data_IF_450517477582
#
_entry.id   IF_450517477582
#
_cell.length_a   1.000
_cell.length_b   1.000
_cell.length_c   1.000
_cell.angle_alpha   90.00
_cell.angle_beta   90.00
_cell.angle_gamma   90.00
#
_symmetry.space_group_name_H-M   'P 1'
#
loop_
_entity.id
_entity.type
_entity.pdbx_description
1 polymer ?
#
# COMPACT_ATOMS: atom_id res chain seq x y z
N UNK A 1 57.77 -48.30 23.95
CA UNK A 1 56.77 -48.65 24.83
C UNK A 1 55.50 -47.24 24.39
N UNK A 2 54.54 -48.56 23.49
CA UNK A 2 53.48 -47.51 23.15
C UNK A 2 52.38 -47.26 24.21
N UNK A 3 51.85 -46.52 24.31
CA UNK A 3 50.88 -45.88 24.67
C UNK A 3 49.29 -45.19 23.76
N UNK A 4 48.53 -46.62 23.17
CA UNK A 4 47.43 -45.79 22.37
C UNK A 4 46.31 -45.37 23.86
N UNK A 5 45.86 -44.00 22.94
CA UNK A 5 45.13 -43.84 23.51
C UNK A 5 43.70 -43.17 22.48
N UNK A 6 42.66 -43.82 22.44
CA UNK A 6 41.75 -44.04 21.37
C UNK A 6 40.85 -43.36 22.11
N UNK A 7 40.24 -41.94 21.68
CA UNK A 7 39.19 -41.50 21.88
C UNK A 7 37.86 -41.59 21.20
N UNK A 8 36.76 -42.03 21.72
CA UNK A 8 35.35 -42.52 21.64
C UNK A 8 34.88 -40.56 21.46
N UNK A 9 34.20 -40.39 19.97
CA UNK A 9 33.94 -39.36 19.15
C UNK A 9 32.36 -39.61 19.77
N UNK A 10 31.37 -39.79 20.57
CA UNK A 10 30.27 -39.71 21.16
C UNK A 10 29.41 -38.91 20.15
N UNK A 11 28.66 -39.09 18.68
CA UNK A 11 27.63 -38.89 17.97
C UNK A 11 26.71 -38.37 18.87
N UNK A 12 26.26 -37.15 18.69
CA UNK A 12 25.67 -36.61 19.80
C UNK A 12 24.00 -36.41 18.48
N UNK A 13 23.36 -36.58 19.13
CA UNK A 13 21.29 -36.95 18.28
C UNK A 13 21.17 -35.06 17.87
N UNK A 14 20.36 -34.95 17.03
CA UNK A 14 20.12 -33.60 16.90
C UNK A 14 18.74 -33.05 17.86
N UNK A 15 19.41 -31.99 18.38
CA UNK A 15 18.26 -31.59 19.55
C UNK A 15 16.92 -30.79 18.46
N UNK A 16 15.93 -30.87 19.16
CA UNK A 16 14.74 -30.72 19.15
C UNK A 16 14.67 -29.01 18.92
N UNK A 17 13.69 -28.20 18.04
CA UNK A 17 13.62 -27.14 17.75
C UNK A 17 13.23 -26.35 19.55
N UNK A 18 13.81 -26.03 19.81
CA UNK A 18 13.61 -24.62 21.51
C UNK A 18 12.22 -24.33 21.19
N UNK A 19 11.39 -24.43 21.58
CA UNK A 19 10.57 -23.53 22.11
C UNK A 19 10.92 -21.97 22.17
N UNK A 20 9.76 -20.87 21.84
CA UNK A 20 10.04 -19.53 21.74
C UNK A 20 10.67 -19.29 23.15
N UNK A 21 11.34 -18.82 23.85
CA UNK A 21 11.58 -18.02 25.35
C UNK A 21 10.25 -17.40 25.75
N UNK A 22 9.84 -17.82 26.63
CA UNK A 22 7.83 -16.96 27.16
C UNK A 22 9.39 -15.33 27.58
N UNK A 23 9.12 -14.36 27.21
CA UNK A 23 9.09 -13.46 28.03
C UNK A 23 8.06 -12.73 28.95
N UNK A 24 7.60 -13.06 30.46
CA UNK A 24 6.76 -12.96 30.96
C UNK A 24 7.51 -11.41 31.57
N UNK A 25 6.56 -10.57 30.97
CA UNK A 25 6.99 -9.31 31.73
C UNK A 25 5.55 -9.13 32.45
N UNK A 26 5.90 -9.62 34.25
CA UNK A 26 5.23 -9.03 35.23
C UNK A 26 5.07 -7.84 35.50
N UNK A 27 4.09 -7.10 34.66
CA UNK A 27 3.48 -5.67 35.45
C UNK A 27 2.93 -5.33 34.39
N UNK A 28 1.58 -5.32 33.90
CA UNK A 28 0.88 -4.23 33.43
C UNK A 28 -0.97 -5.30 33.22
N UNK A 29 -1.39 -5.45 33.84
CA UNK A 29 -2.97 -5.50 33.24
C UNK A 29 -3.64 -4.68 32.80
N UNK A 30 -2.81 -3.50 32.37
CA UNK A 30 -3.51 -2.47 31.08
C UNK A 30 -4.55 -3.65 29.92
N UNK A 31 -5.60 -3.02 29.96
CA UNK A 31 -6.40 -3.09 29.08
C UNK A 31 -6.30 -2.72 27.80
N UNK A 32 -5.46 -3.90 26.91
CA UNK A 32 -4.51 -3.21 26.01
C UNK A 32 -5.81 -2.72 24.93
N UNK A 33 -6.43 -1.76 24.49
CA UNK A 33 -7.32 -1.00 23.86
C UNK A 33 -6.67 -1.13 22.69
N UNK A 34 -7.08 -1.98 21.73
CA UNK A 34 -7.23 -2.27 20.45
C UNK A 34 -7.41 -1.14 19.37
N UNK A 35 -6.42 -0.54 19.05
CA UNK A 35 -6.52 0.47 17.54
C UNK A 35 -7.49 0.11 16.40
N UNK A 36 -8.31 1.22 16.09
CA UNK A 36 -9.22 0.26 15.03
C UNK A 36 -8.07 0.67 13.59
N UNK A 37 -7.53 1.96 13.46
CA UNK A 37 -6.39 1.77 12.58
C UNK A 37 -4.95 1.78 13.03
N UNK A 38 -4.44 0.97 12.06
CA UNK A 38 -2.66 0.79 12.00
C UNK A 38 -2.17 1.30 11.28
N UNK A 39 -0.79 2.42 10.86
CA UNK A 39 0.08 2.80 9.67
C UNK A 39 1.45 1.91 9.90
N UNK A 40 1.34 1.40 9.04
CA UNK A 40 2.11 0.63 8.47
C UNK A 40 3.14 1.27 7.63
N UNK A 41 4.88 1.83 8.12
CA UNK A 41 5.70 2.83 7.28
C UNK A 41 6.39 2.17 7.02
N UNK A 42 7.04 1.56 6.12
CA UNK A 42 8.65 0.70 5.49
C UNK A 42 9.59 2.06 5.90
N UNK A 43 10.72 1.32 6.82
CA UNK A 43 11.99 2.58 7.06
C UNK A 43 13.12 2.02 6.98
N UNK A 44 13.90 2.96 6.23
CA UNK A 44 15.23 2.88 6.72
C UNK A 44 16.01 4.07 6.46
N UNK A 45 16.79 4.51 7.06
CA UNK A 45 18.16 5.71 6.89
C UNK A 45 17.04 7.21 5.98
N UNK A 46 16.08 7.47 6.60
CA UNK A 46 14.78 8.71 6.02
C UNK A 46 14.79 9.22 7.60
N UNK A 47 15.74 9.73 8.35
CA UNK A 47 15.68 10.66 9.29
C UNK A 47 14.70 12.06 9.36
N UNK A 48 15.20 12.84 8.07
CA UNK A 48 14.42 14.10 8.47
C UNK A 48 12.94 13.52 7.38
N UNK A 49 12.93 12.41 6.84
CA UNK A 49 11.25 12.03 6.08
C UNK A 49 10.55 12.11 7.72
N UNK A 50 10.84 10.80 8.18
CA UNK A 50 10.73 10.63 9.29
C UNK A 50 9.96 11.34 10.44
N UNK A 51 11.20 12.79 10.78
CA UNK A 51 10.92 13.13 11.50
C UNK A 51 9.57 14.60 11.08
N UNK A 52 9.35 14.65 9.91
CA UNK A 52 8.69 15.73 8.90
C UNK A 52 7.73 14.63 9.32
N UNK A 53 7.40 13.29 8.86
CA UNK A 53 6.27 12.30 9.14
C UNK A 53 5.52 12.22 10.03
N UNK A 54 6.08 12.56 11.23
CA UNK A 54 5.66 12.30 12.79
C UNK A 54 5.29 13.50 13.17
N UNK A 55 5.41 14.58 13.13
CA UNK A 55 5.66 15.72 13.44
C UNK A 55 3.97 16.10 12.52
N UNK A 56 3.99 15.82 11.26
CA UNK A 56 2.60 16.45 10.64
C UNK A 56 1.38 15.50 10.28
N UNK A 57 1.93 14.19 10.95
CA UNK A 57 1.03 13.03 10.82
C UNK A 57 -0.11 13.30 12.12
N UNK A 58 0.52 13.83 13.43
CA UNK A 58 0.15 14.58 14.59
C UNK A 58 -1.38 15.69 13.95
N UNK A 59 -0.76 16.53 13.50
CA UNK A 59 -2.16 17.08 12.82
C UNK A 59 -2.55 16.52 12.16
N UNK A 60 -2.54 15.80 11.31
CA UNK A 60 -3.71 14.99 10.07
C UNK A 60 -4.61 14.50 11.28
N UNK A 61 -3.80 14.08 12.04
CA UNK A 61 -4.91 12.77 12.94
C UNK A 61 -5.38 13.94 13.97
N UNK A 62 -5.11 14.73 14.48
CA UNK A 62 -5.60 15.46 15.70
C UNK A 62 -7.07 15.34 16.06
N UNK A 63 -7.88 15.08 14.60
CA UNK A 63 -9.56 14.90 15.42
C UNK A 63 -9.95 13.38 15.57
N UNK A 64 -8.70 12.43 15.54
CA UNK A 64 -8.88 11.06 15.42
C UNK A 64 -8.39 10.52 17.05
N UNK A 65 -9.54 10.10 18.04
CA UNK A 65 -8.59 9.98 19.35
C UNK A 65 -6.99 9.15 19.00
N UNK A 66 -6.31 9.27 20.34
CA UNK A 66 -5.32 8.34 20.38
C UNK A 66 -5.35 6.91 20.43
N UNK A 67 -6.74 6.74 21.35
CA UNK A 67 -6.17 5.00 21.88
C UNK A 67 -6.87 4.15 20.22
N UNK A 68 -7.04 5.36 19.19
CA UNK A 68 -8.25 4.53 18.32
C UNK A 68 -7.06 4.48 16.90
N UNK A 69 -5.92 4.56 16.76
CA UNK A 69 -4.87 4.47 16.22
C UNK A 69 -3.45 4.22 16.25
N UNK A 70 -2.69 3.71 16.11
CA UNK A 70 -1.02 3.25 16.15
C UNK A 70 -0.39 3.88 15.11
N UNK A 71 1.00 4.29 15.40
CA UNK A 71 1.79 4.56 14.03
C UNK A 71 3.42 3.39 14.31
N UNK A 72 3.44 2.37 13.24
CA UNK A 72 4.94 1.57 13.43
C UNK A 72 5.93 1.93 12.48
N UNK A 73 6.90 2.75 12.23
CA UNK A 73 7.87 2.43 11.45
C UNK A 73 8.97 1.12 11.38
N UNK A 74 8.65 0.26 10.73
CA UNK A 74 8.93 -1.12 10.03
C UNK A 74 10.76 -0.66 9.87
N UNK A 75 11.65 -0.70 10.33
CA UNK A 75 13.00 -0.49 10.45
C UNK A 75 13.77 -1.78 10.10
N UNK A 76 14.45 -1.80 8.50
CA UNK A 76 15.25 -3.18 8.32
C UNK A 76 16.49 -2.16 8.80
N UNK A 77 17.04 -3.08 9.98
CA UNK A 77 18.28 -2.79 10.80
C UNK A 77 19.43 -3.84 10.08
N UNK A 78 19.28 -4.84 9.31
CA UNK A 78 20.53 -5.67 8.76
C UNK A 78 21.52 -4.56 7.77
N UNK A 79 22.14 -5.24 7.26
CA UNK A 79 23.05 -4.62 6.20
C UNK A 79 22.86 -4.90 4.61
N UNK A 80 21.61 -5.97 4.56
CA UNK A 80 20.71 -6.57 3.70
C UNK A 80 20.24 -5.48 2.69
N UNK A 81 20.21 -5.29 0.60
CA UNK A 81 19.13 -4.43 0.06
C UNK A 81 17.75 -4.19 1.12
N UNK A 82 17.35 -2.83 0.59
CA UNK A 82 16.22 -2.74 1.63
C UNK A 82 15.09 -3.51 0.45
N UNK A 83 14.14 -4.41 1.82
CA UNK A 83 13.44 -4.83 0.85
C UNK A 83 11.54 -4.46 1.88
N UNK A 84 11.09 -3.32 1.07
CA UNK A 84 10.24 -2.73 1.38
C UNK A 84 8.85 -3.21 1.81
N UNK A 85 9.05 -4.71 0.85
CA UNK A 85 7.43 -5.81 0.79
C UNK A 85 7.68 -6.33 1.90
N UNK A 86 8.71 -6.78 2.50
CA UNK A 86 8.95 -7.48 3.30
C UNK A 86 8.24 -6.45 4.97
N UNK A 87 9.19 -5.39 4.85
CA UNK A 87 8.67 -4.42 5.83
C UNK A 87 7.36 -4.17 6.14
N UNK A 88 6.56 -4.12 5.37
CA UNK A 88 5.24 -3.91 4.88
C UNK A 88 4.53 -5.41 5.79
N UNK A 89 5.03 -6.42 5.06
CA UNK A 89 4.57 -7.77 5.87
C UNK A 89 4.98 -8.09 7.62
N UNK A 90 6.23 -7.75 6.92
CA UNK A 90 6.84 -8.11 9.13
C UNK A 90 5.99 -7.26 9.42
N UNK A 91 5.56 -5.68 9.07
CA UNK A 91 4.98 -5.18 10.26
C UNK A 91 3.19 -5.14 10.58
N UNK A 92 2.53 -6.27 9.89
CA UNK A 92 1.67 -6.69 10.00
C UNK A 92 1.77 -7.83 10.67
N UNK A 93 2.87 -9.01 10.21
CA UNK A 93 3.18 -10.47 11.31
C UNK A 93 3.30 -9.75 13.29
N UNK A 94 4.08 -9.16 12.81
CA UNK A 94 4.27 -8.42 14.68
C UNK A 94 2.81 -7.87 14.61
N UNK A 95 1.90 -7.02 14.48
CA UNK A 95 0.65 -6.81 14.84
C UNK A 95 -0.22 -7.68 15.24
N UNK A 96 -0.15 -8.55 13.89
CA UNK A 96 -1.15 -9.76 14.02
C UNK A 96 -1.00 -10.79 15.61
N UNK A 97 0.56 -10.82 15.61
CA UNK A 97 1.17 -11.22 16.99
C UNK A 97 0.48 -10.42 18.34
N UNK A 98 0.78 -9.20 18.24
CA UNK A 98 0.06 -7.77 19.33
C UNK A 98 -1.07 -8.33 19.61
N UNK A 99 -2.36 -8.00 18.45
CA UNK A 99 -3.29 -8.37 18.39
C UNK A 99 -4.18 -9.76 17.93
N UNK A 100 -3.84 -10.83 18.74
CA UNK A 100 -4.04 -12.16 17.93
C UNK A 100 -5.57 -12.56 17.50
N UNK A 101 -6.57 -11.52 18.32
CA UNK A 101 -8.33 -11.79 18.02
C UNK A 101 -8.38 -10.65 17.13
N UNK A 102 -7.97 -9.55 17.26
CA UNK A 102 -8.30 -8.31 16.38
C UNK A 102 -7.78 -7.91 15.57
N UNK A 103 -6.58 -8.29 15.00
CA UNK A 103 -5.70 -8.04 13.95
C UNK A 103 -7.02 -8.34 12.42
N UNK A 104 -7.51 -8.78 12.42
CA UNK A 104 -8.48 -9.31 11.46
C UNK A 104 -9.41 -8.00 10.56
N UNK A 105 -10.66 -7.30 12.37
CA UNK A 105 -11.03 -6.54 12.37
C UNK A 105 -10.16 -4.25 11.99
N UNK A 106 -8.99 -4.78 12.16
CA UNK A 106 -8.05 -3.49 12.58
C UNK A 106 -8.36 -3.17 10.69
N UNK A 107 -8.31 -1.95 10.77
CA UNK A 107 -8.02 -1.56 9.42
C UNK A 107 -6.21 -1.11 9.32
N UNK A 108 -5.54 -1.73 8.45
CA UNK A 108 -3.89 -1.68 8.29
C UNK A 108 -4.17 -0.93 7.22
N UNK A 109 -3.50 0.60 7.40
CA UNK A 109 -2.88 1.70 6.35
C UNK A 109 -1.77 1.50 6.07
N UNK A 110 -0.81 1.00 5.07
CA UNK A 110 0.09 0.96 4.36
C UNK A 110 0.36 2.51 3.60
N UNK A 111 1.30 3.49 4.90
CA UNK A 111 1.99 4.47 4.26
C UNK A 111 3.66 4.72 3.99
N UNK A 112 3.93 5.51 2.84
CA UNK A 112 5.25 5.36 2.39
C UNK A 112 5.88 6.68 3.45
N UNK A 113 7.03 6.57 3.70
CA UNK A 113 7.25 7.53 4.76
C UNK A 113 7.28 9.26 4.39
N UNK A 114 7.58 9.01 2.73
CA UNK A 114 7.80 10.49 2.47
C UNK A 114 5.97 10.92 2.18
N UNK A 115 5.16 10.72 1.99
CA UNK A 115 3.97 10.82 1.92
C UNK A 115 2.77 10.62 2.53
N UNK A 116 2.46 12.40 3.00
CA UNK A 116 1.57 12.84 4.03
C UNK A 116 0.29 13.57 3.60
N UNK A 117 -0.96 13.38 3.81
CA UNK A 117 -2.34 14.12 3.23
C UNK A 117 -1.51 16.08 3.79
N UNK A 118 -1.74 16.90 3.11
CA UNK A 118 -1.84 18.29 3.21
C UNK A 118 -2.40 19.15 3.97
N UNK A 119 -3.62 18.47 4.46
CA UNK A 119 -4.10 18.54 5.71
C UNK A 119 -5.42 17.77 6.39
N UNK A 120 -5.56 18.01 7.87
CA UNK A 120 -6.68 17.22 8.55
C UNK A 120 -7.75 16.87 7.56
N UNK A 121 -8.60 15.54 8.04
CA UNK A 121 -9.62 14.96 7.28
C UNK A 121 -9.97 15.21 6.03
N UNK A 122 -9.13 14.67 4.78
CA UNK A 122 -8.62 14.92 3.29
C UNK A 122 -9.02 12.95 3.40
N UNK A 123 -8.40 12.59 4.28
CA UNK A 123 -8.28 10.61 4.22
C UNK A 123 -9.19 10.24 5.28
N UNK A 124 -10.37 9.61 5.05
CA UNK A 124 -10.74 8.67 5.77
C UNK A 124 -10.34 7.04 5.72
N UNK A 125 -9.38 7.21 6.58
CA UNK A 125 -8.64 5.79 6.36
C UNK A 125 -9.25 4.46 6.96
N UNK A 126 -10.61 4.40 7.39
CA UNK A 126 -11.43 3.09 7.90
C UNK A 126 -11.99 2.50 6.62
N UNK A 127 -11.86 1.10 6.66
CA UNK A 127 -12.46 0.85 5.22
C UNK A 127 -13.22 -0.69 6.21
N UNK A 128 -13.86 -1.19 5.07
CA UNK A 128 -14.53 -2.59 5.63
C UNK A 128 -14.22 -4.22 4.90
N UNK A 129 -14.44 -5.35 5.65
CA UNK A 129 -14.10 -6.39 5.02
C UNK A 129 -14.41 -6.29 3.34
N UNK A 130 -13.68 -6.96 2.76
CA UNK A 130 -13.87 -7.07 1.17
C UNK A 130 -13.82 -5.58 0.30
N UNK A 131 -13.50 -4.21 1.02
CA UNK A 131 -12.98 -2.88 0.33
C UNK A 131 -11.51 -2.94 0.51
N UNK A 132 -10.80 -2.66 -0.58
CA UNK A 132 -9.40 -1.69 -0.20
C UNK A 132 -9.58 0.04 0.01
N UNK A 133 -9.52 0.80 0.33
CA UNK A 133 -9.20 2.13 -0.57
C UNK A 133 -7.67 2.21 -0.53
N UNK A 134 -8.07 2.68 -1.79
CA UNK A 134 -6.62 3.74 -2.36
C UNK A 134 -6.60 4.89 -2.48
N UNK A 135 -6.18 5.94 -1.82
CA UNK A 135 -5.89 7.09 -1.94
C UNK A 135 -4.56 7.90 -2.50
N UNK A 136 -3.96 7.67 -2.81
CA UNK A 136 -2.64 7.98 -3.82
C UNK A 136 -1.84 7.21 -4.12
N UNK A 137 -1.10 7.40 -5.42
CA UNK A 137 -0.20 6.65 -6.02
C UNK A 137 -0.65 6.86 -7.71
N UNK A 138 -0.12 5.51 -8.30
CA UNK A 138 -0.77 4.86 -9.67
C UNK A 138 -1.67 3.74 -9.23
N UNK A 139 -2.71 4.03 -10.15
CA UNK A 139 -3.79 3.73 -10.75
C UNK A 139 -3.97 2.07 -10.65
N UNK A 140 -2.03 1.99 -11.34
CA UNK A 140 -1.98 0.29 -11.68
C UNK A 140 -1.41 -0.50 -10.40
N UNK A 141 -1.24 0.37 -9.57
CA UNK A 141 0.36 -0.16 -8.58
C UNK A 141 -0.64 0.12 -6.95
N UNK A 142 -1.08 -0.94 -6.19
CA UNK A 142 -1.45 -0.64 -4.97
C UNK A 142 -0.35 0.24 -3.54
N UNK A 143 0.52 1.35 -4.03
CA UNK A 143 1.09 1.84 -3.76
C UNK A 143 1.01 3.13 -2.44
N UNK A 144 1.73 4.50 -2.50
CA UNK A 144 1.71 5.03 -1.66
C UNK A 144 0.76 5.51 -0.37
N UNK A 145 -0.34 5.32 -0.45
CA UNK A 145 -1.32 5.54 0.77
C UNK A 145 -2.62 4.67 0.57
N UNK A 146 -3.11 3.84 0.83
CA UNK A 146 -4.07 2.86 1.01
C UNK A 146 -4.23 1.65 2.34
N UNK A 147 -5.58 1.58 2.03
CA UNK A 147 -6.02 0.92 3.50
C UNK A 147 -6.59 -0.68 3.26
N UNK A 148 -6.64 -1.51 3.77
CA UNK A 148 -7.06 -2.77 4.05
C UNK A 148 -7.60 -3.78 5.49
N UNK A 149 -8.67 -4.05 5.55
CA UNK A 149 -8.48 -4.82 6.88
C UNK A 149 -7.59 -6.25 6.60
N UNK A 150 -6.82 -6.37 7.94
CA UNK A 150 -6.20 -7.05 8.58
C UNK A 150 -6.67 -8.60 7.93
N UNK A 151 -7.65 -8.99 8.27
CA UNK A 151 -8.19 -10.65 7.32
C UNK A 151 -8.25 -10.38 6.05
N UNK A 152 -8.69 -9.45 5.38
CA UNK A 152 -8.30 -9.10 3.56
C UNK A 152 -7.07 -9.09 3.56
N UNK A 153 -5.94 -8.55 4.10
CA UNK A 153 -4.78 -8.55 3.75
C UNK A 153 -4.29 -9.73 3.87
N UNK A 154 -4.00 -10.62 5.24
CA UNK A 154 -3.56 -12.14 5.08
C UNK A 154 -4.22 -12.73 4.31
N UNK A 155 -5.25 -12.81 3.61
CA UNK A 155 -5.81 -13.82 2.26
C UNK A 155 -5.47 -13.02 0.99
N UNK A 156 -4.95 -12.36 0.58
CA UNK A 156 -3.81 -12.01 -0.45
C UNK A 156 -2.62 -11.88 -0.56
N UNK A 157 -2.20 -12.92 1.18
CA UNK A 157 -0.65 -13.45 1.42
C UNK A 157 0.16 -11.79 1.44
N UNK A 158 -0.32 -10.83 1.71
CA UNK A 158 0.90 -9.57 1.55
C UNK A 158 1.57 -9.11 0.28
N UNK A 159 2.64 -8.44 0.47
CA UNK A 159 3.24 -8.12 -0.37
C UNK A 159 4.17 -9.39 -1.14
N UNK A 160 4.75 -9.33 -2.36
CA UNK A 160 6.06 -10.11 -2.57
C UNK A 160 7.20 -9.17 -2.14
N UNK A 161 8.61 -10.05 -1.10
CA UNK A 161 9.35 -9.77 -0.29
C UNK A 161 10.56 -9.30 -1.55
N UNK A 162 10.33 -8.94 -2.44
CA UNK A 162 11.09 -8.39 -3.29
C UNK A 162 12.44 -7.10 -3.45
N UNK A 163 13.48 -7.93 -3.22
CA UNK A 163 14.93 -7.29 -2.46
C UNK A 163 14.95 -6.24 -3.54
N UNK A 164 14.98 -4.91 -3.14
CA UNK A 164 15.27 -3.72 -3.64
C UNK A 164 14.37 -3.23 -4.20
N UNK A 165 14.18 -2.10 -5.27
CA UNK A 165 12.96 -0.97 -5.52
C UNK A 165 12.32 -1.77 -6.74
N UNK A 166 11.15 -1.37 -6.60
CA UNK A 166 10.28 -2.18 -7.96
C UNK A 166 8.89 -3.52 -7.75
N UNK A 167 7.76 -3.42 -8.24
CA UNK A 167 7.08 -4.45 -8.59
C UNK A 167 6.05 -4.56 -7.48
N UNK A 168 6.67 -4.65 -6.15
CA UNK A 168 5.75 -5.05 -4.97
C UNK A 168 4.47 -4.72 -4.79
N UNK A 169 4.30 -2.72 -5.22
CA UNK A 169 3.06 -2.47 -4.98
C UNK A 169 2.31 -3.00 -6.81
N UNK A 170 3.17 -3.06 -7.75
CA UNK A 170 1.92 -3.78 -8.55
C UNK A 170 1.50 -5.24 -8.59
N UNK A 171 2.42 -6.08 -7.87
CA UNK A 171 2.24 -7.10 -7.64
C UNK A 171 0.50 -7.58 -6.35
N UNK A 172 1.20 -6.34 -5.23
CA UNK A 172 0.02 -6.08 -4.06
C UNK A 172 -1.47 -5.77 -4.99
N UNK A 173 -1.73 -5.14 -5.80
CA UNK A 173 -2.95 -4.72 -6.48
C UNK A 173 -3.08 -5.69 -7.09
N UNK A 174 -2.39 -6.79 -8.22
CA UNK A 174 -2.92 -8.13 -8.60
C UNK A 174 -3.20 -9.10 -7.44
N UNK A 175 -2.89 -9.36 -6.19
CA UNK A 175 -3.20 -10.50 -5.42
C UNK A 175 -4.43 -9.91 -4.81
N UNK A 176 -4.89 -8.35 -4.57
CA UNK A 176 -6.42 -8.45 -4.23
C UNK A 176 -7.18 -8.17 -4.72
N UNK A 177 -6.84 -7.75 -6.30
CA UNK A 177 -8.10 -8.46 -7.61
C UNK A 177 -8.14 -10.12 -7.72
N UNK A 178 -7.25 -10.70 -7.41
CA UNK A 178 -7.81 -11.92 -7.38
C UNK A 178 -8.09 -12.81 -6.53
N UNK A 179 -7.84 -12.24 -5.17
CA UNK A 179 -8.44 -12.03 -3.68
C UNK A 179 -10.31 -11.91 -3.56
N UNK A 180 -10.65 -11.56 -5.03
CA UNK A 180 -11.85 -10.83 -4.95
C UNK A 180 -12.20 -9.74 -4.06
N UNK A 181 -11.54 -8.43 -4.06
CA UNK A 181 -11.52 -7.56 -3.02
C UNK A 181 -11.33 -6.23 -4.40
N UNK A 182 -12.60 -5.35 -3.67
CA UNK A 182 -12.78 -3.99 -4.53
C UNK A 182 -12.03 -3.04 -4.20
N UNK A 183 -11.43 -2.67 -5.45
CA UNK A 183 -10.67 -1.46 -4.82
C UNK A 183 -11.35 -0.16 -5.17
N UNK A 184 -11.86 0.52 -3.67
CA UNK A 184 -12.20 1.42 -4.29
C UNK A 184 -11.33 2.93 -4.21
N UNK A 185 -11.26 3.19 -5.03
CA UNK A 185 -10.94 5.04 -6.00
C UNK A 185 -11.71 6.35 -6.02
N UNK A 186 -13.12 6.25 -4.73
CA UNK A 186 -13.94 6.99 -4.79
C UNK A 186 -13.00 8.70 -4.31
N UNK A 187 -11.95 8.51 -3.44
CA UNK A 187 -11.31 9.73 -3.23
C UNK A 187 -9.75 9.05 -3.51
N UNK A 188 -9.84 9.40 -4.39
CA UNK A 188 -7.94 8.88 -5.45
C UNK A 188 -7.50 10.39 -5.29
N UNK A 189 -5.91 10.67 -5.15
CA UNK A 189 -5.08 11.82 -5.57
C UNK A 189 -4.38 11.37 -6.40
N UNK A 190 -3.97 11.96 -7.54
CA UNK A 190 -2.62 11.00 -8.41
C UNK A 190 -1.46 11.77 -7.72
N UNK A 191 -0.48 11.31 -8.47
CA UNK A 191 1.14 11.73 -8.42
C UNK A 191 1.17 13.20 -8.49
N UNK A 192 1.71 13.74 -7.29
CA UNK A 192 1.93 15.24 -7.13
C UNK A 192 0.48 16.37 -7.39
N UNK A 193 -0.68 15.39 -6.74
CA UNK A 193 -1.98 15.94 -6.36
C UNK A 193 -1.74 17.24 -5.25
N UNK A 194 -1.87 18.44 -5.34
CA UNK A 194 -1.78 19.06 -4.60
C UNK A 194 -2.24 18.71 -2.41
N UNK A 195 -3.52 18.23 -2.76
CA UNK A 195 -3.49 17.34 -1.41
C UNK A 195 -2.46 15.95 -0.67
N UNK A 196 -1.34 16.00 -1.23
CA UNK A 196 -1.02 15.32 -0.82
C UNK A 196 0.70 15.75 -0.82
N UNK A 197 1.49 16.08 -0.08
CA UNK A 197 2.53 16.10 0.66
C UNK A 197 3.57 15.28 -0.13
N UNK A 198 3.97 15.35 -1.32
CA UNK A 198 5.07 14.41 -1.35
C UNK A 198 6.64 14.84 -1.27
N UNK A 199 7.64 14.49 -0.39
CA UNK A 199 8.77 15.11 -0.28
C UNK A 199 9.46 14.19 -1.10
N UNK A 200 10.83 14.55 -1.59
CA UNK A 200 11.80 14.17 -2.70
C UNK A 200 12.94 12.93 -1.49
N UNK A 201 12.69 11.77 -2.03
CA UNK A 201 13.74 10.69 -1.60
C UNK A 201 14.67 10.24 -2.48
N UNK A 202 15.12 11.43 -3.48
CA UNK A 202 16.48 10.89 -4.21
C UNK A 202 16.00 10.77 -5.58
N UNK A 203 16.99 10.01 -6.58
CA UNK A 203 16.64 9.82 -7.15
C UNK A 203 17.43 8.43 -8.08
N UNK A 204 18.30 7.60 -7.34
CA UNK A 204 18.76 6.30 -7.23
C UNK A 204 17.61 5.69 -6.73
N UNK A 205 17.59 4.58 -7.49
CA UNK A 205 17.20 3.46 -6.90
C UNK A 205 17.90 1.83 -7.00
N UNK A 206 18.05 1.15 -6.00
CA UNK A 206 18.81 -0.18 -6.41
C UNK A 206 17.55 -1.10 -7.00
N UNK A 207 17.83 -1.46 -7.75
CA UNK A 207 17.23 -2.47 -8.47
C UNK A 207 17.46 -4.07 -9.03
N UNK A 208 16.28 -4.69 -8.90
CA UNK A 208 17.17 -6.24 -9.60
C UNK A 208 15.99 -6.56 -10.81
N UNK A 209 16.80 -6.73 -11.83
CA UNK A 209 16.06 -7.34 -12.98
C UNK A 209 15.56 -8.79 -12.79
N UNK A 210 15.88 -9.45 -12.02
CA UNK A 210 15.75 -10.98 -12.10
C UNK A 210 14.33 -10.43 -11.24
N UNK A 211 13.97 -9.53 -10.13
CA UNK A 211 12.50 -9.85 -9.46
C UNK A 211 11.68 -8.80 -10.21
N UNK A 212 12.04 -7.99 -10.98
CA UNK A 212 11.29 -7.19 -12.45
C UNK A 212 10.77 -8.16 -13.18
N UNK A 213 11.06 -9.26 -13.51
CA UNK A 213 11.07 -10.07 -14.43
C UNK A 213 9.83 -11.05 -13.75
N UNK A 214 9.81 -11.49 -12.55
CA UNK A 214 9.12 -11.96 -11.74
C UNK A 214 7.60 -11.37 -11.70
N UNK A 215 7.49 -9.80 -11.34
CA UNK A 215 6.45 -8.82 -11.66
C UNK A 215 5.75 -8.91 -12.93
N UNK A 216 6.46 -8.84 -14.02
CA UNK A 216 5.99 -8.59 -15.03
C UNK A 216 5.13 -10.57 -15.61
N UNK A 217 5.90 -11.61 -14.99
CA UNK A 217 5.19 -12.88 -15.14
C UNK A 217 3.86 -13.50 -14.38
N UNK A 218 4.11 -12.48 -13.35
CA UNK A 218 3.33 -12.54 -11.87
C UNK A 218 3.10 -14.11 -11.79
N UNK A 219 4.61 -14.81 -11.55
CA UNK A 219 5.20 -15.90 -11.27
C UNK A 219 5.48 -16.82 -9.50
N UNK A 220 5.14 -15.94 -8.86
CA UNK A 220 5.84 -15.81 -7.13
C UNK A 220 4.83 -16.08 -6.29
N UNK A 221 4.75 -16.59 -5.48
CA UNK A 221 3.84 -16.67 -4.02
C UNK A 221 4.29 -16.38 -3.09
N UNK A 222 5.85 -15.88 -3.24
CA UNK A 222 6.69 -15.33 -2.58
C UNK A 222 5.30 -14.11 -1.54
N UNK A 223 5.53 -14.05 0.12
CA UNK A 223 4.46 -12.93 0.69
C UNK A 223 4.63 -13.43 1.85
N UNK A 224 3.29 -12.99 3.05
CA UNK A 224 3.52 -13.44 4.66
C UNK A 224 4.24 -14.94 5.13
N UNK A 225 3.75 -15.75 4.24
CA UNK A 225 3.82 -17.10 4.54
C UNK A 225 5.27 -17.63 3.88
N UNK A 226 6.37 -16.89 3.50
CA UNK A 226 7.71 -17.34 2.85
C UNK A 226 8.41 -16.27 3.84
N UNK A 227 8.42 -15.28 4.90
CA UNK A 227 8.91 -15.07 5.89
C UNK A 227 9.57 -16.08 6.84
N UNK A 228 10.78 -15.96 6.89
CA UNK A 228 11.41 -17.16 8.01
C UNK A 228 12.35 -16.36 8.61
N UNK A 229 12.74 -17.10 9.96
CA UNK A 229 13.55 -16.55 10.91
C UNK A 229 13.54 -15.19 11.39
N UNK A 230 12.39 -15.15 11.45
CA UNK A 230 12.50 -13.23 11.94
C UNK A 230 12.40 -12.74 13.05
N UNK A 231 13.00 -12.26 13.66
CA UNK A 231 13.86 -11.73 14.92
C UNK A 231 13.54 -10.29 14.25
N UNK A 232 12.41 -9.84 15.28
CA UNK A 232 12.39 -8.24 14.86
C UNK A 232 12.02 -7.67 17.03
N UNK A 233 12.11 -6.13 17.22
CA UNK A 233 10.97 -5.91 18.67
C UNK A 233 10.44 -4.56 18.38
N UNK A 234 9.70 -4.55 19.46
CA UNK A 234 8.89 -3.31 19.68
C UNK A 234 9.57 -2.33 20.42
N UNK A 235 10.11 -1.29 19.75
CA UNK A 235 10.82 0.04 20.59
C UNK A 235 9.77 1.42 20.24
N UNK A 236 9.32 1.73 21.20
CA UNK A 236 8.63 2.95 20.88
C UNK A 236 7.55 3.28 19.86
N UNK A 237 7.35 3.82 19.22
CA UNK A 237 6.95 3.53 17.28
C UNK A 237 7.57 2.73 16.43
N UNK A 238 8.74 1.97 16.69
CA UNK A 238 9.29 1.49 15.77
C UNK A 238 9.21 -0.32 15.82
N UNK A 239 9.06 -0.85 14.94
CA UNK A 239 9.43 -2.35 14.58
C UNK A 239 11.03 -2.22 14.23
N UNK A 240 11.56 -2.70 14.73
CA UNK A 240 13.17 -3.17 14.48
C UNK A 240 13.31 -4.28 14.19
N UNK A 241 13.61 -4.80 12.87
CA UNK A 241 13.55 -5.52 11.95
C UNK A 241 15.32 -6.58 11.79
N UNK A 242 15.62 -7.37 12.82
CA UNK A 242 17.38 -7.38 13.06
C UNK A 242 17.26 -8.62 11.82
N UNK A 243 16.49 -9.83 11.80
CA UNK A 243 16.72 -10.68 10.59
C UNK A 243 15.50 -11.31 9.81
N UNK A 244 15.52 -11.28 8.66
CA UNK A 244 14.51 -12.43 8.56
C UNK A 244 14.98 -12.98 6.98
N UNK A 245 14.39 -14.22 6.56
CA UNK A 245 14.80 -14.65 5.50
C UNK A 245 13.42 -14.62 4.54
N UNK A 246 13.55 -14.91 2.91
CA UNK A 246 12.67 -14.56 2.05
C UNK A 246 12.92 -15.99 1.38
N UNK A 247 11.78 -15.95 0.54
CA UNK A 247 11.73 -16.92 -0.73
C UNK A 247 13.56 -17.05 -1.68
N UNK A 248 13.55 -15.90 -1.53
CA UNK A 248 15.02 -15.28 -2.27
C UNK A 248 16.30 -14.95 -0.96
N UNK A 249 17.42 -15.56 -1.45
CA UNK A 249 18.12 -14.91 -0.98
C UNK A 249 19.14 -13.69 -1.29
N UNK A 250 19.27 -12.81 -0.94
CA UNK A 250 19.57 -11.50 -1.44
C UNK A 250 21.04 -11.45 -2.07
N UNK A 251 21.88 -12.14 -1.50
CA UNK A 251 23.47 -12.67 -1.99
C UNK A 251 23.35 -13.30 -3.35
N UNK A 252 22.76 -13.93 -3.77
CA UNK A 252 22.23 -14.45 -4.85
C UNK A 252 21.62 -13.79 -5.91
N UNK A 253 21.62 -12.05 -5.78
CA UNK A 253 21.11 -11.50 -6.28
C UNK A 253 22.02 -10.47 -7.36
N UNK A 254 21.92 -9.76 -8.22
CA UNK A 254 22.42 -8.94 -8.81
C UNK A 254 21.28 -7.71 -8.97
N UNK A 255 22.45 -6.61 -8.08
CA UNK A 255 22.37 -5.08 -7.78
C UNK A 255 22.41 -4.40 -8.56
N UNK A 256 21.30 -3.49 -9.16
CA UNK A 256 22.00 -2.16 -10.11
C UNK A 256 21.62 -0.86 -9.80
N UNK A 257 22.23 0.02 -9.58
CA UNK A 257 22.17 1.50 -9.50
C UNK A 257 21.17 1.97 -10.72
N UNK A 258 20.50 2.92 -10.70
CA UNK A 258 19.56 3.32 -11.43
C UNK A 258 19.11 4.62 -10.85
N UNK A 259 19.57 5.87 -12.04
CA UNK A 259 18.44 7.34 -11.54
C UNK A 259 17.29 7.57 -12.19
N UNK A 260 16.59 6.61 -11.53
CA UNK A 260 15.43 6.40 -12.59
C UNK A 260 14.46 8.24 -12.57
N UNK A 261 14.85 8.85 -11.72
CA UNK A 261 13.80 10.22 -12.24
C UNK A 261 14.65 10.82 -13.47
N UNK A 262 16.36 10.51 -13.46
CA UNK A 262 16.52 11.34 -14.98
C UNK A 262 16.24 10.19 -15.84
N UNK A 263 16.45 8.35 -15.86
CA UNK A 263 16.41 8.32 -17.16
C UNK A 263 14.99 8.02 -17.51
N UNK A 264 14.30 8.51 -16.98
CA UNK A 264 12.77 8.98 -17.10
C UNK A 264 12.94 9.81 -17.93
N UNK A 265 12.99 11.16 -17.32
CA UNK A 265 13.50 12.58 -18.03
C UNK A 265 14.11 12.63 -19.46
N UNK A 266 15.21 11.89 -19.49
CA UNK A 266 15.83 11.86 -20.65
C UNK A 266 15.41 10.91 -21.73
N UNK A 267 14.59 9.69 -21.53
CA UNK A 267 13.50 8.90 -21.88
C UNK A 267 12.41 10.20 -22.74
N UNK A 268 11.88 11.18 -21.52
CA UNK A 268 10.70 11.93 -22.66
C UNK A 268 11.37 12.96 -23.36
N UNK A 269 12.45 12.97 -23.16
CA UNK A 269 13.61 14.33 -24.42
C UNK A 269 13.92 13.60 -25.38
N UNK A 270 14.25 12.17 -25.51
CA UNK A 270 14.81 11.71 -26.65
C UNK A 270 13.48 11.16 -27.47
N UNK A 271 12.19 10.69 -26.67
CA UNK A 271 11.00 10.65 -27.57
C UNK A 271 10.32 11.94 -27.87
N UNK A 272 10.59 13.12 -27.51
CA UNK A 272 9.95 14.06 -27.75
C UNK A 272 11.38 14.37 -29.01
N UNK A 273 12.06 14.65 -29.20
CA UNK A 273 13.24 15.02 -30.02
C UNK A 273 12.95 13.83 -31.07
N UNK A 274 13.07 12.44 -31.06
CA UNK A 274 12.37 12.07 -32.06
C UNK A 274 11.38 12.09 -33.03
N UNK A 275 9.82 12.84 -32.04
CA UNK A 275 8.85 13.00 -32.71
C UNK A 275 8.94 14.50 -33.54
N UNK A 276 9.98 15.47 -32.65
CA UNK A 276 10.07 16.61 -33.85
C UNK A 276 11.29 16.14 -34.74
N UNK A 277 11.57 15.10 -34.80
CA UNK A 277 13.05 15.34 -36.12
C UNK A 277 12.13 13.99 -37.03
N UNK A 278 11.07 13.20 -36.62
CA UNK A 278 10.12 12.57 -37.05
C UNK A 278 9.33 13.85 -38.28
N UNK A 279 8.32 14.32 -37.25
CA UNK A 279 7.92 15.93 -38.43
C UNK A 279 8.73 16.75 -39.44
N UNK A 280 9.73 16.94 -39.00
CA UNK A 280 10.67 17.67 -39.96
C UNK A 280 11.14 17.03 -40.82
N UNK A 281 11.19 15.41 -40.66
CA UNK A 281 11.67 14.58 -42.01
C UNK A 281 10.52 14.76 -42.72
N UNK A 282 8.94 14.53 -42.51
CA UNK A 282 8.01 14.22 -43.67
C UNK A 282 7.74 15.97 -44.04
N UNK A 283 8.31 16.68 -43.36
CA UNK A 283 8.11 18.42 -44.19
C UNK A 283 9.05 18.34 -45.32
N UNK A 284 10.14 17.75 -45.18
CA UNK A 284 11.07 17.80 -45.89
C UNK A 284 11.32 16.78 -47.23
N UNK A 285 10.14 15.78 -47.23
CA UNK A 285 10.15 15.03 -48.20
C UNK A 285 9.09 15.66 -49.24
N UNK A 286 8.13 16.53 -48.94
CA UNK A 286 7.10 17.20 -49.40
C UNK A 286 7.64 18.72 -50.19
N UNK A 287 8.90 18.85 -50.41
CA UNK A 287 9.20 20.26 -50.71
C UNK A 287 10.24 20.08 -51.58
N UNK A 288 9.94 19.44 -52.98
CA UNK A 288 10.72 19.65 -54.22
C UNK A 288 9.36 19.97 -55.13
N UNK A 289 9.49 21.26 -55.18
CA UNK A 289 9.35 22.15 -55.77
C UNK A 289 8.45 23.61 -55.80
N UNK A 290 9.20 24.94 -56.04
CA UNK A 290 9.07 25.96 -56.30
C UNK A 290 8.39 27.32 -55.25
N UNK A 291 9.84 28.13 -55.20
CA UNK A 291 9.14 29.66 -55.41
C UNK A 291 9.32 29.49 -53.45
N UNK A 292 9.80 30.80 -53.32
CA UNK A 292 9.72 31.95 -51.71
C UNK A 292 8.25 32.34 -51.95
N UNK A 293 7.34 32.27 -50.75
CA UNK A 293 6.98 33.16 -50.18
C UNK A 293 7.20 33.47 -48.80
N UNK A 294 7.44 34.40 -48.52
CA UNK A 294 7.43 34.90 -47.18
C UNK A 294 6.33 34.72 -46.14
N UNK A 295 7.47 34.45 -44.92
CA UNK A 295 6.61 34.18 -43.98
C UNK A 295 5.49 34.85 -43.87
N UNK A 296 4.25 34.43 -43.57
CA UNK A 296 3.54 35.58 -42.84
C UNK A 296 3.07 34.30 -41.62
N UNK A 297 3.26 34.91 -40.55
CA UNK A 297 2.67 34.20 -39.18
C UNK A 297 1.13 34.14 -39.13
N UNK A 298 0.82 33.03 -39.52
CA UNK A 298 -0.63 32.59 -39.39
C UNK A 298 -0.59 32.09 -37.58
N UNK A 299 -1.54 33.17 -36.87
CA UNK A 299 -1.95 32.90 -35.50
C UNK A 299 -2.48 31.08 -35.56
N UNK A 300 -1.63 31.12 -34.59
CA UNK A 300 -2.43 29.25 -34.09
C UNK A 300 -3.72 29.83 -33.63
N UNK A 301 -4.80 29.51 -34.24
CA UNK A 301 -6.16 29.71 -33.62
C UNK A 301 -6.43 28.33 -32.87
N UNK A 302 -6.12 28.32 -31.26
CA UNK A 302 -6.68 27.32 -30.43
C UNK A 302 -8.11 27.16 -30.58
N UNK A 303 -8.00 25.89 -30.93
CA UNK A 303 -10.04 25.84 -30.98
C UNK A 303 -10.48 25.91 -29.70
N UNK A 304 -11.61 26.68 -30.10
CA UNK A 304 -12.23 26.81 -28.80
C UNK A 304 -13.00 25.44 -28.16
N UNK A 305 -13.00 25.57 -26.57
CA UNK A 305 -13.63 24.17 -26.32
C UNK A 305 -14.64 23.98 -27.04
N UNK A 306 -15.42 23.12 -26.87
CA UNK A 306 -16.89 22.55 -27.30
C UNK A 306 -17.81 23.01 -26.45
N UNK A 307 -18.89 23.61 -26.74
CA UNK A 307 -19.50 23.65 -25.57
C UNK A 307 -20.10 22.64 -24.85
N UNK A 308 -19.88 22.58 -23.59
CA UNK A 308 -20.77 21.29 -23.06
C UNK A 308 -21.79 21.26 -23.71
N UNK A 309 -22.11 20.09 -23.89
CA UNK A 309 -23.61 19.40 -23.97
C UNK A 309 -24.57 19.48 -22.55
N UNK A 310 -25.05 20.07 -22.19
CA UNK A 310 -26.35 19.65 -21.16
C UNK A 310 -25.96 18.66 -20.84
N UNK A 311 -25.97 18.24 -19.39
CA UNK A 311 -26.51 16.98 -19.08
C UNK A 311 -27.82 17.52 -18.74
N UNK A 312 -28.08 15.44 -18.99
CA UNK A 312 -29.67 15.25 -18.84
C UNK A 312 -30.11 16.04 -17.55
N UNK A 313 -31.07 16.64 -16.91
CA UNK A 313 -31.87 16.88 -15.65
C UNK A 313 -32.31 15.64 -15.19
N UNK A 314 -31.78 15.22 -13.69
CA UNK A 314 -32.21 14.21 -12.85
C UNK A 314 -34.21 14.43 -13.30
N UNK A 315 -34.34 12.77 -13.85
CA UNK A 315 -36.07 13.10 -13.22
C UNK A 315 -36.76 13.25 -12.33
N UNK A 316 -37.97 14.20 -11.76
CA UNK A 316 -38.32 14.23 -10.78
C UNK A 316 -38.20 12.87 -10.09
N UNK A 317 -38.65 12.83 -9.06
CA UNK A 317 -38.95 11.61 -7.93
C UNK A 317 -40.39 11.44 -8.48
N UNK A 318 -40.71 9.86 -8.49
CA UNK A 318 -41.93 9.32 -8.60
C UNK A 318 -42.57 10.15 -7.24
N UNK A 319 -43.97 10.95 -7.22
CA UNK A 319 -44.79 11.26 -6.21
C UNK A 319 -45.09 10.42 -5.84
N UNK A 320 -46.00 10.04 -4.27
CA UNK A 320 -46.17 9.40 -3.72
C UNK A 320 -47.99 8.46 -3.98
N UNK A 321 -47.60 7.39 -4.49
CA UNK A 321 -49.06 6.70 -4.87
C UNK A 321 -49.99 7.28 -3.29
N UNK A 322 -51.30 7.72 -3.62
CA UNK A 322 -52.01 7.43 -2.56
C UNK A 322 -51.98 5.91 -1.92
N UNK A 323 -52.76 5.89 -0.62
CA UNK A 323 -52.82 4.76 0.38
C UNK A 323 -54.43 4.25 -0.44
N UNK A 324 -54.10 2.73 -0.59
CA UNK A 324 -55.63 2.23 -0.62
C UNK A 324 -56.67 2.80 0.17
N UNK A 325 -57.99 2.77 -0.19
CA UNK A 325 -58.83 3.16 0.72
C UNK A 325 -59.24 1.81 1.41
N UNK A 326 -59.26 2.19 2.78
CA UNK A 326 -59.71 1.13 3.81
C UNK A 326 -61.23 0.00 3.36
N UNK A 327 -60.74 -0.67 3.18
CA UNK A 327 -62.31 -1.96 3.05
C UNK A 327 -62.51 -2.11 4.36
N UNK A 328 -63.35 -1.17 5.54
CA UNK A 328 -64.54 -1.62 5.89
C UNK A 328 -64.93 -3.24 6.32
N UNK A 329 -64.36 -3.96 7.14
CA UNK A 329 -65.05 -4.96 7.18
C UNK A 329 -65.07 -5.31 9.35
N UNK A 330 -66.16 -5.05 9.29
CA UNK A 330 -67.15 -5.30 10.69
C UNK A 330 -66.70 -6.88 10.94
N UNK A 331 -66.41 -7.08 11.99
CA UNK A 331 -66.62 -8.30 12.67
C UNK A 331 -66.70 -7.89 14.59
N UNK A 332 -67.74 -8.63 15.07
CA UNK A 332 -68.34 -8.93 16.11
C UNK A 332 -67.67 -8.61 17.21
N UNK A 333 -67.81 -8.22 18.62
CA UNK A 333 -67.96 -8.68 19.93
C UNK A 333 -67.62 -9.92 20.09
N UNK A 334 -66.98 -9.99 21.09
CA UNK A 334 -66.69 -11.18 21.97
C UNK A 334 -66.38 -10.69 23.37
N UNK A 335 -67.09 -10.57 24.57
CA UNK A 335 -66.99 -10.13 26.11
C UNK A 335 -66.12 -11.47 26.47
N UNK A 336 -65.52 -11.30 27.22
CA UNK A 336 -64.33 -12.32 28.51
C UNK A 336 -63.59 -11.75 29.38
N UNK A 337 -64.07 -10.99 31.11
CA UNK A 337 -63.81 -10.94 31.85
C UNK A 337 -62.84 -11.96 32.44
N UNK A 338 -62.37 -11.72 33.44
CA UNK A 338 -61.40 -12.53 34.75
C UNK A 338 -60.10 -12.58 34.62
N UNK A 339 -59.25 -12.23 35.38
CA UNK A 339 -59.74 -11.83 37.22
C UNK A 339 -58.31 -12.56 37.65
N UNK A 340 -57.09 -11.63 38.71
CA UNK A 340 -56.95 -12.05 39.71
C UNK A 340 -55.89 -13.47 39.60
N UNK A 341 -54.49 -13.35 39.48
CA UNK A 341 -53.78 -13.37 40.67
C UNK A 341 -52.52 -13.25 40.41
#
# INVERSE_FOLDING_TARGET
MDVNTTTNIAESEPGEPGEPGEYVDENTTSSLFVPKIVFIIPYRDRVEHKEFFTVYMKHVLEDIPKTDYEIYFVEQKNTLPFNRGAMKNIGFLALKYKYPDDYKSITFVFNDVDTVPYSKNVINYDTTPGIVKHFYGFKFALGGIFSIKGGDFERTNGFPNFWAWGGEDNYMQKRVEYAGLYIDRSLFFNILDKNILQLCDGVKRLICRKEAATVVNMTTTDGLVTIRNLNYEFKDEYINVYNFQTMRDPRMLRFEEQNIALESKIRLEKEDIKNILSVKMNKNIGVRQHQNPSVQYQNVVLPKPQSCIPLPQPNNPPQPNNPPQSIRRNIYRGIGMGGMR
#
